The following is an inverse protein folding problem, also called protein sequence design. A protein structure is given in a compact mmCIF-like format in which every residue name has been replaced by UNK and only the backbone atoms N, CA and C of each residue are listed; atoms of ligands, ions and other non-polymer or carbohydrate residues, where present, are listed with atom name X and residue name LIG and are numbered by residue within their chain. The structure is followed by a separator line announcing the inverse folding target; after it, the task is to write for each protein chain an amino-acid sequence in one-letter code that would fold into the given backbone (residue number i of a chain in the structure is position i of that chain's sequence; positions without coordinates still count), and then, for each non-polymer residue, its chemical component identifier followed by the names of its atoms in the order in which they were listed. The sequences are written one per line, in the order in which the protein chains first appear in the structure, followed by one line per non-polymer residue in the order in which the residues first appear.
data_IF_306695468821
#
_entry.id   IF_306695468821
#
_cell.length_a   1.000
_cell.length_b   1.000
_cell.length_c   1.000
_cell.angle_alpha   90.00
_cell.angle_beta   90.00
_cell.angle_gamma   90.00
#
_symmetry.space_group_name_H-M   'P 1'
#
loop_
_entity.id
_entity.type
_entity.pdbx_description
1 polymer ?
#
# COMPACT_ATOMS: atom_id res chain seq x y z
N UNK A 1 -18.20 -0.03 4.26
CA UNK A 1 -17.40 1.07 3.99
C UNK A 1 -17.70 1.94 3.16
N UNK A 2 -18.27 1.50 2.10
CA UNK A 2 -18.04 2.40 1.18
C UNK A 2 -19.79 3.13 1.09
N UNK A 3 -20.93 2.14 1.79
CA UNK A 3 -22.11 2.76 1.61
C UNK A 3 -22.40 4.36 2.17
N UNK A 4 -21.15 4.49 3.37
CA UNK A 4 -21.20 6.02 4.05
C UNK A 4 -21.00 7.15 2.79
N UNK A 5 -20.52 6.73 1.93
CA UNK A 5 -19.47 7.80 1.08
C UNK A 5 -20.84 8.02 -0.14
N UNK A 6 -21.64 7.16 -0.08
CA UNK A 6 -22.96 7.17 -1.12
C UNK A 6 -22.40 5.87 -2.60
N UNK A 7 -21.22 5.17 -2.39
CA UNK A 7 -21.32 3.99 -3.32
C UNK A 7 -21.26 3.31 -2.99
N UNK A 8 -22.17 2.20 -3.13
CA UNK A 8 -22.49 1.11 -2.91
C UNK A 8 -21.92 -0.08 -3.22
N UNK A 9 -21.08 -0.09 -4.24
CA UNK A 9 -20.14 -1.18 -4.88
C UNK A 9 -19.07 0.06 -5.45
N UNK A 10 -17.63 -1.17 -5.74
CA UNK A 10 -16.02 -0.55 -5.91
C UNK A 10 -15.64 -1.50 -7.11
N UNK A 11 -14.88 -0.91 -8.29
CA UNK A 11 -14.17 -1.94 -9.17
C UNK A 11 -13.19 -2.33 -8.02
N UNK A 12 -12.56 -1.66 -7.61
CA UNK A 12 -10.66 -1.91 -7.15
C UNK A 12 -10.90 -1.54 -5.40
N UNK A 13 -10.33 -2.46 -4.84
CA UNK A 13 -9.69 -2.16 -3.77
C UNK A 13 -8.46 -2.37 -3.34
N UNK A 14 -7.88 -1.62 -2.84
CA UNK A 14 -6.17 -1.76 -2.01
C UNK A 14 -6.13 -1.94 -0.63
N UNK A 15 -6.02 -3.16 -0.09
CA UNK A 15 -5.79 -3.44 0.92
C UNK A 15 -4.44 -2.70 1.60
N UNK A 16 -4.11 -1.67 2.72
CA UNK A 16 -2.53 -1.31 3.10
C UNK A 16 -2.51 -2.36 3.91
N UNK A 17 -2.98 -2.60 5.19
CA UNK A 17 -3.32 -2.93 6.82
C UNK A 17 -4.48 -3.36 7.04
N UNK A 18 -4.35 -4.32 7.91
CA UNK A 18 -5.55 -4.99 8.77
C UNK A 18 -6.23 -5.60 7.77
N UNK A 19 -6.08 -6.44 6.71
CA UNK A 19 -6.29 -7.04 5.41
C UNK A 19 -7.51 -8.14 6.31
N UNK A 20 -7.15 -9.09 7.13
CA UNK A 20 -7.77 -9.69 7.50
C UNK A 20 -9.30 -9.27 8.49
N UNK A 21 -8.89 -8.49 9.45
CA UNK A 21 -10.12 -7.68 10.26
C UNK A 21 -11.10 -7.01 9.25
N UNK A 22 -10.79 -6.65 7.82
CA UNK A 22 -11.41 -5.88 6.99
C UNK A 22 -12.05 -6.98 5.79
N UNK A 23 -12.12 -8.03 6.10
CA UNK A 23 -11.95 -8.89 4.81
C UNK A 23 -13.20 -9.03 4.04
N UNK A 24 -13.99 -9.50 5.22
CA UNK A 24 -15.45 -9.47 4.18
C UNK A 24 -16.13 -7.88 4.19
N UNK A 25 -16.11 -7.10 4.69
CA UNK A 25 -16.20 -5.95 4.19
C UNK A 25 -16.15 -5.28 2.72
N UNK A 26 -14.37 -6.13 2.63
CA UNK A 26 -13.71 -5.30 0.97
C UNK A 26 -14.62 -6.19 0.58
N UNK A 27 -14.87 -7.46 0.71
CA UNK A 27 -15.64 -8.68 -0.18
C UNK A 27 -17.12 -8.18 -0.30
N UNK A 28 -17.60 -7.68 0.44
CA UNK A 28 -18.83 -6.80 0.42
C UNK A 28 -19.03 -5.56 -0.71
N UNK A 29 -18.06 -4.75 -0.32
CA UNK A 29 -17.72 -3.32 -1.15
C UNK A 29 -17.20 -3.44 -2.61
N UNK A 30 -16.56 -5.27 -2.94
CA UNK A 30 -16.65 -5.00 -4.55
C UNK A 30 -17.77 -5.51 -5.30
N UNK A 31 -18.08 -5.26 -6.42
CA UNK A 31 -18.83 -5.33 -7.42
C UNK A 31 -18.07 -6.85 -7.87
N UNK A 32 -19.28 -8.10 -8.55
CA UNK A 32 -18.89 -8.85 -9.50
C UNK A 32 -17.91 -8.77 -10.10
N UNK A 33 -16.56 -9.13 -10.00
CA UNK A 33 -15.71 -9.46 -11.12
C UNK A 33 -14.57 -8.29 -10.51
N UNK A 34 -15.02 -7.92 -9.61
CA UNK A 34 -14.21 -6.39 -8.64
C UNK A 34 -12.68 -7.09 -8.64
N UNK A 35 -11.55 -6.21 -8.07
CA UNK A 35 -10.10 -6.69 -8.07
C UNK A 35 -9.44 -6.46 -6.79
N UNK A 36 -9.03 -7.20 -5.96
CA UNK A 36 -8.61 -6.60 -4.48
C UNK A 36 -6.82 -6.86 -4.46
N UNK A 37 -6.24 -6.08 -4.71
CA UNK A 37 -4.61 -5.79 -4.06
C UNK A 37 -4.30 -5.94 -3.02
N UNK A 38 -3.55 -6.47 -2.46
CA UNK A 38 -2.59 -6.40 -1.05
C UNK A 38 -1.83 -6.16 -0.80
N UNK A 39 -1.02 -5.69 0.09
CA UNK A 39 0.33 -5.42 0.47
C UNK A 39 0.78 -6.16 1.80
N UNK A 40 -0.18 -5.75 3.08
CA UNK A 40 0.09 -5.95 4.23
C UNK A 40 0.29 -7.58 4.43
N UNK A 41 0.81 -8.49 5.37
CA UNK A 41 1.23 -9.98 6.37
C UNK A 41 -0.06 -10.49 6.75
N UNK A 42 -1.27 -10.65 6.43
CA UNK A 42 -2.22 -11.63 7.09
C UNK A 42 -1.49 -12.48 7.65
N UNK A 43 -1.60 -13.46 8.69
CA UNK A 43 -1.26 -14.87 9.04
C UNK A 43 -2.13 -15.72 7.98
N UNK A 44 -3.07 -15.88 7.70
CA UNK A 44 -4.40 -16.65 6.80
C UNK A 44 -5.08 -15.70 5.70
N UNK A 45 -4.99 -16.10 4.67
CA UNK A 45 -6.21 -15.71 3.90
C UNK A 45 -6.73 -16.54 3.16
N UNK A 46 -8.20 -16.54 3.01
CA UNK A 46 -8.94 -17.63 2.90
C UNK A 46 -9.62 -16.78 1.59
N UNK A 47 -9.60 -17.49 0.22
CA UNK A 47 -9.74 -17.55 -0.86
C UNK A 47 -11.11 -18.15 -1.43
N UNK A 48 -12.06 -18.66 -0.55
CA UNK A 48 -13.05 -19.34 -1.07
C UNK A 48 -14.51 -18.24 -1.08
N UNK A 49 -14.54 -17.33 -0.23
CA UNK A 49 -15.22 -16.13 0.08
C UNK A 49 -15.42 -15.08 -1.62
N UNK A 50 -14.35 -15.52 -2.18
CA UNK A 50 -13.99 -14.28 -3.41
C UNK A 50 -14.89 -15.47 -4.35
N UNK A 51 -14.83 -16.19 -4.68
CA UNK A 51 -15.76 -16.78 -5.33
C UNK A 51 -17.49 -16.46 -5.73
N UNK A 52 -17.76 -16.59 -4.92
CA UNK A 52 -19.40 -16.01 -5.32
C UNK A 52 -19.21 -14.76 -6.08
N UNK A 53 -18.39 -13.88 -6.03
CA UNK A 53 -18.54 -12.53 -6.59
C UNK A 53 -17.26 -12.67 -8.09
N UNK A 54 -16.97 -13.60 -7.82
CA UNK A 54 -15.52 -14.16 -8.75
C UNK A 54 -14.76 -13.28 -8.89
N UNK A 55 -14.51 -12.43 -7.05
CA UNK A 55 -13.07 -11.63 -7.70
C UNK A 55 -11.68 -11.75 -7.78
N UNK A 56 -10.98 -11.34 -8.55
CA UNK A 56 -9.37 -11.70 -8.33
C UNK A 56 -9.04 -10.94 -7.58
N UNK A 57 -7.73 -11.68 -6.49
CA UNK A 57 -6.80 -11.44 -5.83
C UNK A 57 -5.44 -11.01 -6.10
N UNK A 58 -4.52 -9.58 -5.95
CA UNK A 58 -3.55 -9.47 -6.57
C UNK A 58 -2.94 -9.63 -5.62
N UNK A 59 -1.36 -10.08 -5.23
CA UNK A 59 -0.23 -9.69 -4.44
C UNK A 59 0.34 -8.47 -5.20
N UNK A 60 1.12 -7.60 -4.30
CA UNK A 60 1.49 -6.75 -4.64
C UNK A 60 2.86 -6.80 -3.49
N UNK A 61 3.72 -6.91 -4.44
CA UNK A 61 5.05 -6.55 -3.50
C UNK A 61 6.76 -5.72 -4.34
N UNK A 62 6.42 -4.84 -4.04
CA UNK A 62 7.32 -3.89 -4.92
C UNK A 62 8.79 -4.50 -4.91
N UNK A 63 9.14 -5.78 -4.37
CA UNK A 63 10.29 -6.52 -4.22
C UNK A 63 10.63 -7.26 -5.74
N UNK A 64 9.42 -8.06 -5.87
CA UNK A 64 9.26 -9.09 -6.78
C UNK A 64 9.91 -9.09 -8.09
N UNK A 65 10.15 -7.85 -8.73
CA UNK A 65 11.17 -7.40 -9.80
C UNK A 65 12.40 -7.48 -9.77
N UNK A 66 12.76 -6.89 -8.69
CA UNK A 66 14.38 -6.98 -8.44
C UNK A 66 14.84 -8.25 -7.93
N UNK A 67 14.21 -8.96 -6.90
CA UNK A 67 14.41 -10.48 -6.61
C UNK A 67 14.75 -11.03 -7.53
N UNK A 68 13.78 -11.36 -8.77
CA UNK A 68 13.79 -12.50 -9.37
C UNK A 68 14.25 -11.77 -11.04
N UNK A 69 14.47 -10.83 -10.97
CA UNK A 69 15.14 -9.90 -12.04
C UNK A 69 14.48 -9.97 -13.17
N UNK A 70 13.41 -9.84 -12.69
CA UNK A 70 12.20 -10.24 -14.29
C UNK A 70 12.76 -9.06 -15.46
N UNK A 71 11.76 -9.78 -16.83
CA UNK A 71 12.02 -9.06 -18.07
C UNK A 71 11.69 -7.88 -18.01
N UNK A 72 10.65 -7.22 -16.89
CA UNK A 72 9.77 -5.84 -16.60
C UNK A 72 10.64 -5.15 -15.48
N UNK A 73 11.82 -5.42 -15.40
CA UNK A 73 12.47 -5.07 -14.05
C UNK A 73 12.52 -3.59 -14.29
N UNK A 74 13.05 -2.66 -15.54
CA UNK A 74 12.84 -1.32 -15.74
C UNK A 74 11.55 -0.55 -15.61
N UNK A 75 10.51 -1.21 -15.10
CA UNK A 75 8.95 -0.55 -15.14
C UNK A 75 9.37 0.21 -13.63
N UNK A 76 10.11 -0.16 -12.56
CA UNK A 76 10.01 0.41 -11.62
C UNK A 76 11.01 1.95 -11.97
N UNK A 77 11.83 1.99 -13.08
CA UNK A 77 12.42 3.31 -13.18
C UNK A 77 11.70 3.86 -13.77
N UNK A 78 10.66 3.59 -14.89
CA UNK A 78 9.94 4.50 -15.57
C UNK A 78 8.47 5.36 -14.44
N UNK A 79 8.19 4.58 -13.70
CA UNK A 79 7.20 4.55 -12.78
C UNK A 79 7.99 5.93 -11.79
N UNK A 80 8.54 5.53 -11.35
CA UNK A 80 9.59 6.89 -10.30
C UNK A 80 9.69 8.04 -11.41
N UNK A 81 9.93 7.86 -12.25
CA UNK A 81 10.43 9.16 -13.21
C UNK A 81 8.96 9.50 -13.48
N UNK A 82 7.82 9.01 -13.58
CA UNK A 82 6.61 9.57 -13.70
C UNK A 82 6.19 10.09 -12.63
N UNK A 83 6.29 9.70 -11.48
CA UNK A 83 6.05 10.14 -10.18
C UNK A 83 6.70 11.27 -9.96
N UNK A 84 8.09 11.61 -9.81
CA UNK A 84 8.81 12.67 -9.85
C UNK A 84 8.69 13.66 -10.90
N UNK A 85 7.83 13.76 -12.50
CA UNK A 85 7.30 14.74 -13.47
C UNK A 85 5.98 15.05 -12.87
N UNK A 86 4.80 14.74 -12.18
CA UNK A 86 3.74 14.86 -11.19
C UNK A 86 4.17 15.49 -10.11
N UNK A 87 5.17 15.64 -9.50
CA UNK A 87 5.68 16.49 -8.11
C UNK A 87 6.07 17.64 -8.38
N UNK A 88 7.08 17.59 -9.71
CA UNK A 88 7.38 18.98 -10.58
C UNK A 88 6.02 19.26 -10.84
N UNK A 89 5.46 19.11 -11.13
CA UNK A 89 3.68 19.41 -12.13
C UNK A 89 3.06 19.74 -11.04
N UNK A 90 2.97 19.70 -9.40
CA UNK A 90 2.19 20.06 -8.81
C UNK A 90 0.74 18.94 -8.51
N UNK A 91 1.04 18.13 -9.44
CA UNK A 91 -0.31 17.14 -9.18
C UNK A 91 0.01 16.22 -8.31
N UNK A 92 1.18 15.83 -7.62
CA UNK A 92 1.80 14.81 -6.84
C UNK A 92 2.25 15.93 -5.55
N UNK A 93 2.22 15.54 -4.20
CA UNK A 93 2.70 16.00 -3.32
C UNK A 93 3.67 15.44 -2.50
N UNK A 94 4.39 15.25 -1.62
CA UNK A 94 5.57 14.50 -0.80
C UNK A 94 3.96 14.17 0.69
N UNK A 95 4.50 13.34 0.79
CA UNK A 95 3.96 12.40 1.62
C UNK A 95 4.38 12.09 3.41
N UNK A 96 5.62 13.34 3.44
CA UNK A 96 6.10 13.35 4.74
C UNK A 96 5.80 13.78 5.60
N UNK A 97 5.83 13.43 6.92
CA UNK A 97 5.00 13.33 7.92
C UNK A 97 5.94 13.70 9.05
N UNK A 98 6.64 13.50 9.50
CA UNK A 98 7.70 13.56 10.72
C UNK A 98 9.17 13.75 9.47
N UNK A 99 10.07 14.55 10.27
CA UNK A 99 11.44 14.41 9.81
C UNK A 99 11.95 14.40 11.73
N UNK A 100 12.95 13.36 11.24
CA UNK A 100 13.70 13.32 13.13
C UNK A 100 15.13 13.48 12.39
N UNK A 101 15.58 14.24 12.08
CA UNK A 101 16.81 14.63 11.11
C UNK A 101 18.32 14.19 11.24
N UNK A 102 19.18 13.72 11.52
CA UNK A 102 20.35 12.89 11.19
C UNK A 102 20.31 11.61 11.29
N UNK A 103 20.75 11.43 10.19
CA UNK A 103 20.82 9.28 10.33
C UNK A 103 21.89 8.86 11.58
N UNK A 104 21.19 8.04 13.03
CA UNK A 104 21.65 7.76 13.51
C UNK A 104 21.22 6.47 14.21
N UNK A 105 21.84 5.89 15.15
CA UNK A 105 21.05 4.97 15.71
C UNK A 105 19.83 4.79 16.57
N UNK A 106 20.13 6.25 17.67
CA UNK A 106 19.05 6.90 18.25
C UNK A 106 17.88 7.15 17.52
N UNK A 107 17.79 7.75 16.61
CA UNK A 107 16.40 8.22 15.87
C UNK A 107 15.87 7.14 14.95
N UNK A 108 17.27 6.20 14.52
CA UNK A 108 16.62 5.10 13.63
C UNK A 108 15.75 4.37 14.86
N UNK A 109 15.63 3.76 16.03
CA UNK A 109 15.20 3.05 17.31
C UNK A 109 13.35 3.99 17.39
N UNK A 110 14.17 5.32 16.95
CA UNK A 110 12.82 6.20 17.68
C UNK A 110 11.74 5.73 16.69
N UNK A 111 11.95 6.18 15.00
CA UNK A 111 11.14 5.85 14.19
C UNK A 111 10.61 4.61 13.61
N UNK A 112 11.63 3.89 14.26
CA UNK A 112 11.09 2.13 14.17
C UNK A 112 9.99 1.82 15.25
N UNK A 113 10.22 2.47 16.68
CA UNK A 113 8.97 2.65 17.41
C UNK A 113 7.82 3.05 16.93
N UNK A 114 7.67 4.06 16.30
CA UNK A 114 6.51 5.22 15.75
C UNK A 114 5.71 3.98 15.06
N UNK A 115 6.52 3.46 14.14
CA UNK A 115 6.16 2.78 12.84
C UNK A 115 5.33 1.23 13.32
N UNK A 116 6.06 0.97 14.39
CA UNK A 116 5.22 -0.61 15.03
C UNK A 116 4.38 0.04 15.94
N UNK A 117 4.27 1.31 16.34
CA UNK A 117 3.04 1.49 16.52
C UNK A 117 1.81 1.76 15.83
N UNK A 118 1.88 2.25 14.86
CA UNK A 118 0.98 2.12 13.92
C UNK A 118 0.30 3.16 13.94
N UNK A 119 0.84 4.17 14.44
CA UNK A 119 0.57 5.61 14.77
C UNK A 119 0.58 6.34 13.55
N UNK A 120 1.56 6.26 12.87
CA UNK A 120 2.31 7.12 12.23
C UNK A 120 1.46 7.45 10.88
N UNK A 121 1.32 8.49 10.25
CA UNK A 121 0.90 9.67 9.71
C UNK A 121 1.95 9.80 8.49
N UNK A 122 1.41 9.61 7.20
CA UNK A 122 2.30 10.09 5.94
C UNK A 122 4.00 9.27 6.10
N UNK A 123 4.92 9.34 5.90
CA UNK A 123 6.29 9.21 5.99
C UNK A 123 7.35 9.76 6.97
N UNK A 124 8.05 8.93 7.96
CA UNK A 124 8.96 9.59 8.65
C UNK A 124 10.14 9.50 7.86
N UNK A 125 11.48 10.87 7.91
CA UNK A 125 12.21 10.67 6.52
C UNK A 125 13.65 11.23 8.01
N UNK A 126 14.77 10.78 7.65
CA UNK A 126 15.37 10.95 8.52
C UNK A 126 16.92 11.09 7.31
N UNK A 127 17.73 12.06 7.74
CA UNK A 127 18.74 12.94 6.28
C UNK A 127 20.19 13.56 6.96
N UNK A 128 21.16 13.13 6.55
CA UNK A 128 22.48 13.74 7.05
C UNK A 128 22.81 12.20 8.00
N UNK A 129 24.29 11.96 7.95
CA UNK A 129 24.91 11.64 8.74
C UNK A 129 26.43 12.19 9.45
#
# INVERSE_FOLDING_TARGET
MTKRIGLPQVSYVASLTQTDRHYEQIIESLKPQGRLGLIDDPATLDVVPLKRKSLSLHWELMYTRSLYETEDMQEQHNILNEVARQIDAGVLRTTVGENYGRISAENLRRAHALLESGKAKGKIVLEGF
#
